data_IF_540628586182
#
_entry.id   IF_540628586182
#
_cell.length_a   1.000
_cell.length_b   1.000
_cell.length_c   1.000
_cell.angle_alpha   90.00
_cell.angle_beta   90.00
_cell.angle_gamma   90.00
#
_symmetry.space_group_name_H-M   'P 1'
#
loop_
_entity.id
_entity.type
_entity.pdbx_description
1 polymer ?
#
# COMPACT_ATOMS: atom_id res chain seq x y z
N UNK A 1 -36.34 -42.76 63.29
CA UNK A 1 -36.93 -43.49 62.25
C UNK A 1 -37.11 -42.51 60.99
N UNK A 2 -37.02 -43.21 60.12
CA UNK A 2 -37.27 -43.74 59.07
C UNK A 2 -38.18 -43.11 58.47
N UNK A 3 -38.84 -42.25 57.14
CA UNK A 3 -39.55 -42.63 55.81
C UNK A 3 -40.85 -41.63 56.17
N UNK A 4 -41.28 -41.06 55.47
CA UNK A 4 -42.04 -40.56 54.07
C UNK A 4 -43.59 -40.64 54.50
N UNK A 5 -44.79 -40.30 53.54
CA UNK A 5 -44.33 -39.31 52.34
C UNK A 5 -46.19 -38.43 52.50
N UNK A 6 -46.17 -37.04 51.38
CA UNK A 6 -46.74 -37.47 50.64
C UNK A 6 -47.73 -35.90 50.60
N UNK A 7 -48.39 -35.46 49.36
CA UNK A 7 -49.29 -34.69 48.51
C UNK A 7 -49.48 -33.32 48.79
N UNK A 8 -49.81 -31.92 48.10
CA UNK A 8 -50.11 -32.47 46.64
C UNK A 8 -50.55 -30.64 46.50
N UNK A 9 -50.82 -30.41 45.16
CA UNK A 9 -51.32 -29.38 44.76
C UNK A 9 -51.37 -27.91 44.68
N UNK A 10 -51.34 -27.50 43.30
CA UNK A 10 -51.55 -26.23 42.91
C UNK A 10 -52.09 -24.93 43.40
N UNK A 11 -51.53 -23.86 43.15
CA UNK A 11 -52.21 -22.55 42.70
C UNK A 11 -50.94 -21.90 42.28
N UNK A 12 -51.29 -21.22 40.59
CA UNK A 12 -50.40 -20.34 39.94
C UNK A 12 -50.96 -18.71 40.46
N UNK A 13 -50.20 -17.88 40.67
CA UNK A 13 -50.70 -16.70 40.07
C UNK A 13 -50.16 -15.26 40.50
N UNK A 14 -49.17 -14.70 39.58
CA UNK A 14 -49.50 -12.88 40.05
C UNK A 14 -47.79 -12.85 40.75
N UNK A 15 -46.62 -12.15 40.30
CA UNK A 15 -45.71 -11.50 40.78
C UNK A 15 -45.45 -10.29 39.08
N UNK A 16 -45.88 -8.86 39.82
CA UNK A 16 -45.95 -7.93 38.57
C UNK A 16 -44.54 -7.54 38.47
N UNK A 17 -44.55 -6.46 37.02
CA UNK A 17 -43.52 -5.74 36.91
C UNK A 17 -43.11 -4.97 38.42
N UNK A 18 -41.20 -4.98 37.83
CA UNK A 18 -40.65 -4.15 38.65
C UNK A 18 -39.44 -3.91 37.74
N UNK A 19 -39.47 -2.47 36.95
CA UNK A 19 -38.51 -1.85 35.81
C UNK A 19 -37.61 -1.78 36.64
N UNK A 20 -36.36 -2.15 35.85
CA UNK A 20 -34.83 -1.48 36.09
C UNK A 20 -34.09 -1.14 34.95
N UNK A 21 -33.84 0.25 34.33
CA UNK A 21 -33.65 0.31 33.44
C UNK A 21 -31.93 0.36 33.60
N UNK A 22 -31.53 -0.54 32.19
CA UNK A 22 -29.57 -0.58 32.10
C UNK A 22 -29.47 1.07 32.06
N UNK A 23 -28.52 1.10 32.34
CA UNK A 23 -27.36 2.48 32.08
C UNK A 23 -26.77 1.95 30.63
N UNK A 24 -27.05 2.92 29.81
CA UNK A 24 -26.02 2.69 28.44
C UNK A 24 -24.75 3.02 28.61
N UNK A 25 -23.62 2.17 28.58
CA UNK A 25 -22.22 2.48 28.50
C UNK A 25 -22.21 2.56 26.84
N UNK A 26 -21.90 3.69 26.57
CA UNK A 26 -21.52 4.38 25.03
C UNK A 26 -20.37 3.25 24.54
N UNK A 27 -20.55 2.32 24.20
CA UNK A 27 -19.80 1.33 23.56
C UNK A 27 -19.10 2.09 22.29
N UNK A 28 -18.11 3.05 21.94
CA UNK A 28 -17.67 3.25 20.81
C UNK A 28 -17.94 2.11 19.82
N UNK A 29 -18.83 1.92 18.83
CA UNK A 29 -18.82 1.03 17.45
C UNK A 29 -18.02 2.24 16.92
N UNK A 30 -16.64 1.49 16.57
CA UNK A 30 -16.06 1.93 15.28
C UNK A 30 -16.99 1.45 13.80
N UNK A 31 -17.88 1.60 13.19
CA UNK A 31 -18.64 1.54 12.47
C UNK A 31 -17.14 1.56 11.26
N UNK A 32 -16.51 0.17 11.18
CA UNK A 32 -15.98 0.37 9.92
C UNK A 32 -16.86 -0.03 9.00
N UNK A 33 -17.06 1.37 8.51
CA UNK A 33 -17.48 1.95 7.42
C UNK A 33 -17.36 0.49 6.15
N UNK A 34 -17.81 -0.32 5.66
CA UNK A 34 -17.94 -1.28 4.87
C UNK A 34 -17.48 -0.56 3.71
N UNK A 35 -15.97 -0.70 3.14
CA UNK A 35 -15.46 -0.45 1.93
C UNK A 35 -16.23 -1.33 0.95
N UNK A 36 -17.01 -0.44 0.37
CA UNK A 36 -17.73 -1.47 -1.04
C UNK A 36 -16.64 -2.11 -1.88
N UNK A 37 -16.93 -3.61 -2.17
CA UNK A 37 -15.95 -4.25 -2.39
C UNK A 37 -15.49 -3.41 -4.37
N UNK A 38 -14.45 -2.76 -4.31
CA UNK A 38 -14.24 -1.97 -5.40
C UNK A 38 -13.76 -2.85 -6.44
N UNK A 39 -14.32 -3.24 -7.21
CA UNK A 39 -14.38 -4.50 -8.10
C UNK A 39 -12.87 -4.21 -9.64
N UNK A 40 -12.35 -2.76 -9.19
CA UNK A 40 -11.23 -2.94 -9.96
C UNK A 40 -10.01 -2.47 -9.04
N UNK A 41 -9.39 -3.57 -9.29
CA UNK A 41 -8.33 -4.06 -8.03
C UNK A 41 -7.40 -2.70 -8.10
N UNK A 42 -6.69 -2.00 -7.00
CA UNK A 42 -6.04 -0.47 -7.07
C UNK A 42 -5.06 -0.60 -7.78
N UNK A 43 -4.06 -1.56 -8.61
CA UNK A 43 -3.28 -1.44 -9.74
C UNK A 43 -4.26 -0.69 -11.26
N UNK A 44 -5.26 -1.28 -11.09
CA UNK A 44 -5.90 -0.55 -12.37
C UNK A 44 -6.28 0.91 -12.28
N UNK A 45 -6.42 1.30 -10.46
CA UNK A 45 -7.05 2.63 -10.40
C UNK A 45 -5.48 3.79 -10.74
N UNK A 46 -4.00 3.10 -9.90
CA UNK A 46 -3.37 3.70 -9.72
C UNK A 46 -3.26 4.03 -12.31
N UNK A 47 -3.13 3.19 -12.26
CA UNK A 47 -2.93 2.87 -13.90
C UNK A 47 -4.00 3.90 -14.29
N UNK A 48 -5.11 3.89 -14.59
CA UNK A 48 -6.40 4.93 -15.12
C UNK A 48 -5.92 5.94 -14.65
N UNK A 49 -6.27 6.49 -13.11
CA UNK A 49 -5.83 7.73 -12.81
C UNK A 49 -4.45 8.17 -13.77
N UNK A 50 -3.53 7.85 -13.96
CA UNK A 50 -2.14 7.78 -14.75
C UNK A 50 -1.98 8.13 -15.81
N UNK A 51 -3.21 7.49 -16.61
CA UNK A 51 -3.51 7.93 -18.10
C UNK A 51 -3.93 9.08 -18.78
N UNK A 52 -3.80 9.91 -17.86
CA UNK A 52 -4.12 11.55 -17.96
C UNK A 52 -2.87 12.06 -17.70
N UNK A 53 -1.61 11.37 -17.16
CA UNK A 53 -0.56 12.54 -16.82
C UNK A 53 0.41 12.74 -17.70
N UNK A 54 0.70 13.77 -17.68
CA UNK A 54 1.79 14.32 -18.13
C UNK A 54 3.30 14.13 -18.39
N UNK A 55 3.20 13.45 -17.18
CA UNK A 55 4.69 12.87 -16.74
C UNK A 55 5.50 11.21 -17.58
N UNK A 56 6.62 11.58 -17.59
CA UNK A 56 7.34 10.23 -18.01
C UNK A 56 7.12 8.90 -17.23
N UNK A 57 6.23 8.13 -16.71
CA UNK A 57 6.68 7.06 -15.94
C UNK A 57 6.67 5.98 -16.49
N UNK A 58 7.56 5.52 -15.85
CA UNK A 58 7.98 3.77 -16.04
C UNK A 58 7.24 2.73 -15.02
N UNK A 59 6.82 2.13 -15.41
CA UNK A 59 6.38 0.99 -14.99
C UNK A 59 4.89 1.64 -14.07
N UNK A 60 3.89 2.30 -15.51
CA UNK A 60 2.58 2.80 -14.92
C UNK A 60 2.91 4.31 -14.14
N UNK A 61 3.74 4.36 -13.04
CA UNK A 61 3.80 5.60 -11.60
C UNK A 61 5.07 5.92 -10.81
N UNK A 62 6.54 5.10 -11.49
CA UNK A 62 7.57 5.87 -11.43
C UNK A 62 8.18 6.65 -11.96
N UNK A 63 8.29 7.83 -11.70
CA UNK A 63 9.39 8.75 -12.46
C UNK A 63 9.90 8.47 -12.68
N UNK A 64 10.64 8.74 -14.21
CA UNK A 64 12.07 8.03 -15.04
C UNK A 64 12.88 9.51 -14.61
N UNK A 65 14.01 8.87 -14.32
CA UNK A 65 14.77 9.79 -13.56
C UNK A 65 15.50 10.49 -15.15
N UNK A 66 15.47 11.72 -14.76
CA UNK A 66 15.83 12.76 -15.99
C UNK A 66 17.38 13.20 -15.82
N UNK A 67 18.53 12.40 -14.68
CA UNK A 67 19.74 12.91 -14.12
C UNK A 67 20.56 11.48 -14.24
N UNK A 68 19.68 10.57 -14.51
CA UNK A 68 20.79 8.80 -14.16
C UNK A 68 19.94 8.23 -15.57
N UNK A 69 20.84 7.17 -15.95
CA UNK A 69 20.87 6.77 -16.98
C UNK A 69 20.20 5.29 -16.71
N UNK A 70 20.43 4.57 -15.25
CA UNK A 70 20.76 3.80 -15.19
C UNK A 70 19.71 3.91 -13.28
N UNK A 71 19.12 3.17 -13.17
CA UNK A 71 17.72 2.63 -11.95
C UNK A 71 18.34 2.02 -10.81
N UNK A 72 19.85 1.48 -10.94
CA UNK A 72 20.02 0.78 -10.05
C UNK A 72 21.06 1.69 -9.06
N UNK A 73 20.49 1.67 -7.56
CA UNK A 73 21.57 2.85 -6.73
C UNK A 73 22.58 1.52 -6.36
N UNK A 74 24.22 1.98 -7.15
CA UNK A 74 25.12 1.68 -7.11
C UNK A 74 25.97 1.97 -5.81
N UNK A 75 25.23 3.13 -5.37
CA UNK A 75 25.55 4.11 -3.95
C UNK A 75 24.86 4.07 -3.20
N UNK A 76 24.85 3.92 -1.52
CA UNK A 76 23.96 4.88 -0.76
C UNK A 76 23.71 6.18 -0.86
N UNK A 77 23.82 7.22 -1.79
CA UNK A 77 23.68 8.13 -2.10
C UNK A 77 21.92 8.39 -2.59
N UNK A 78 21.42 7.43 -3.06
CA UNK A 78 20.33 6.63 -3.15
C UNK A 78 19.35 6.97 -2.41
N UNK A 79 19.71 6.12 -1.24
CA UNK A 79 18.80 5.66 0.40
C UNK A 79 18.52 7.54 0.90
N UNK A 80 17.38 7.59 1.59
CA UNK A 80 16.79 8.19 2.58
C UNK A 80 18.54 7.91 3.62
N UNK A 81 19.10 8.89 4.37
CA UNK A 81 20.01 9.09 5.26
C UNK A 81 19.81 8.83 6.49
N UNK A 82 20.31 7.59 7.40
CA UNK A 82 20.46 6.70 8.33
C UNK A 82 21.09 7.67 9.51
N UNK A 83 20.46 8.20 10.71
CA UNK A 83 20.97 8.63 11.53
C UNK A 83 20.84 8.42 12.91
N UNK A 84 21.69 7.68 13.87
CA UNK A 84 21.11 7.21 15.21
C UNK A 84 20.39 6.09 15.28
N UNK A 85 20.41 4.95 14.83
CA UNK A 85 19.34 3.64 14.36
C UNK A 85 18.12 4.25 13.33
N UNK A 86 17.64 5.44 13.19
CA UNK A 86 16.49 6.24 12.36
C UNK A 86 16.96 6.53 10.95
N UNK A 87 15.57 6.60 10.45
CA UNK A 87 15.80 6.83 9.27
C UNK A 87 14.79 8.42 8.80
N UNK A 88 15.42 8.93 8.64
CA UNK A 88 14.09 10.76 8.83
C UNK A 88 13.99 10.82 7.27
N UNK A 89 12.37 10.97 7.08
CA UNK A 89 12.22 11.24 5.55
C UNK A 89 10.89 12.43 5.81
N UNK A 90 12.14 14.03 5.44
CA UNK A 90 11.55 15.57 5.13
C UNK A 90 10.35 15.10 4.68
N UNK A 91 8.99 15.65 4.71
CA UNK A 91 8.05 16.07 3.93
C UNK A 91 7.18 16.82 4.17
N UNK A 92 6.42 17.59 3.05
CA UNK A 92 5.56 18.30 3.42
C UNK A 92 3.92 17.91 2.65
N UNK A 93 2.77 18.46 2.99
CA UNK A 93 2.02 18.12 2.24
C UNK A 93 1.32 19.34 1.66
N UNK A 94 0.44 19.24 0.19
CA UNK A 94 -0.05 20.10 -0.48
C UNK A 94 -0.76 21.49 0.68
N UNK A 95 -1.40 22.51 0.89
CA UNK A 95 -2.32 22.72 1.02
C UNK A 95 -3.71 22.57 0.35
N UNK A 96 -3.88 22.55 -0.81
CA UNK A 96 -5.04 21.84 -1.96
C UNK A 96 -5.67 20.21 -1.05
N UNK A 97 -4.74 19.83 0.20
CA UNK A 97 -5.57 18.49 0.39
C UNK A 97 -6.50 19.09 1.77
N UNK A 98 -7.63 18.64 2.01
CA UNK A 98 -8.50 18.73 3.37
C UNK A 98 -7.81 18.41 4.56
N UNK A 99 -7.88 18.61 5.55
CA UNK A 99 -7.38 17.60 6.66
C UNK A 99 -8.01 16.41 6.88
N UNK A 100 -9.03 16.06 6.29
CA UNK A 100 -9.33 14.30 6.53
C UNK A 100 -8.76 13.48 5.42
N UNK A 101 -7.98 14.40 4.23
CA UNK A 101 -7.05 14.11 3.06
C UNK A 101 -5.77 13.75 3.68
N UNK A 102 -5.14 14.98 4.08
CA UNK A 102 -4.09 15.04 5.29
C UNK A 102 -3.65 14.38 6.31
N UNK A 103 -4.72 13.52 7.28
CA UNK A 103 -5.04 12.34 8.64
C UNK A 103 -4.83 11.40 7.24
N UNK A 104 -5.27 11.32 6.29
CA UNK A 104 -5.30 9.92 5.17
C UNK A 104 -3.91 9.40 5.20
N UNK A 105 -2.99 10.65 4.74
CA UNK A 105 -1.37 10.09 4.25
C UNK A 105 -0.73 9.97 5.61
N UNK A 106 -0.81 10.99 6.38
CA UNK A 106 -0.77 10.94 7.96
C UNK A 106 -0.78 9.15 8.25
N UNK A 107 -2.10 8.85 8.86
CA UNK A 107 -2.03 7.60 8.85
C UNK A 107 -1.15 5.71 8.02
N UNK A 108 -1.07 6.61 6.97
CA UNK A 108 -0.44 5.74 5.70
C UNK A 108 1.27 5.68 6.55
N UNK A 109 1.73 6.46 6.68
CA UNK A 109 2.91 6.94 7.11
C UNK A 109 3.35 6.64 8.35
N UNK A 110 2.36 6.55 9.54
CA UNK A 110 2.28 6.31 10.92
C UNK A 110 2.65 3.80 10.52
N UNK A 111 1.59 4.04 9.36
CA UNK A 111 1.58 2.52 9.49
C UNK A 111 2.92 2.07 8.78
N UNK A 112 3.99 2.35 8.19
CA UNK A 112 5.29 2.38 7.79
C UNK A 112 6.01 2.18 9.47
N UNK A 113 5.75 3.42 10.07
CA UNK A 113 6.92 3.73 10.89
C UNK A 113 6.51 3.05 12.56
N UNK A 114 5.38 2.22 12.36
CA UNK A 114 5.00 1.14 13.82
C UNK A 114 5.64 -0.16 13.44
N UNK A 115 5.98 -0.49 11.92
CA UNK A 115 6.91 -2.07 12.11
C UNK A 115 8.54 -1.58 11.08
N UNK A 116 9.09 -0.38 10.57
CA UNK A 116 10.25 0.10 10.35
C UNK A 116 11.50 1.23 11.12
N UNK A 117 12.39 1.23 11.43
CA UNK A 117 12.78 2.25 11.23
C UNK A 117 12.98 3.49 10.43
N UNK A 118 11.90 4.20 9.34
CA UNK A 118 11.84 5.10 8.43
C UNK A 118 10.73 5.57 9.88
N UNK A 119 11.03 6.85 9.93
CA UNK A 119 10.06 8.29 10.92
C UNK A 119 9.95 9.67 9.64
N UNK A 120 8.69 9.35 9.19
CA UNK A 120 8.49 10.96 8.09
C UNK A 120 7.88 11.93 9.40
N UNK A 121 8.55 13.18 8.94
CA UNK A 121 8.97 14.42 9.83
C UNK A 121 8.45 15.58 8.68
N UNK A 122 7.68 16.21 9.30
CA UNK A 122 7.46 17.57 8.62
C UNK A 122 8.53 18.05 8.55
N UNK A 123 8.79 18.69 7.04
CA UNK A 123 10.21 19.09 6.91
C UNK A 123 10.21 20.72 7.53
N UNK A 124 11.08 20.82 8.00
CA UNK A 124 11.80 22.54 8.21
C UNK A 124 12.73 22.88 7.26
N UNK A 125 14.10 22.47 7.42
CA UNK A 125 15.06 22.99 6.38
C UNK A 125 15.92 22.30 5.96
N UNK A 126 15.41 20.57 6.32
CA UNK A 126 15.88 19.64 5.41
C UNK A 126 15.75 19.75 3.51
N UNK A 127 17.09 19.71 3.01
CA UNK A 127 17.38 19.98 1.36
C UNK A 127 16.57 18.55 0.82
N UNK A 128 16.90 17.99 1.19
CA UNK A 128 16.22 16.78 0.25
C UNK A 128 14.93 16.19 1.13
N UNK A 129 13.72 16.54 0.18
CA UNK A 129 12.06 16.10 0.95
C UNK A 129 11.26 15.44 0.39
N UNK A 130 10.11 15.04 0.57
CA UNK A 130 8.83 14.51 -0.44
C UNK A 130 8.21 16.14 -0.37
N UNK A 131 7.77 15.96 -1.59
CA UNK A 131 6.67 16.94 -2.04
C UNK A 131 5.05 16.43 -2.18
N UNK A 132 4.37 16.65 -1.40
CA UNK A 132 3.14 15.90 -1.49
C UNK A 132 2.32 16.43 -1.75
N UNK A 133 2.27 16.28 -3.11
CA UNK A 133 1.35 17.08 -4.10
C UNK A 133 -0.33 16.50 -4.99
N UNK A 134 -0.94 17.48 -5.24
CA UNK A 134 -2.34 16.79 -5.88
C UNK A 134 -2.36 17.45 -7.30
N UNK A 135 -1.13 16.18 -8.03
CA UNK A 135 -0.87 16.31 -9.25
C UNK A 135 -1.95 15.00 -10.11
N UNK A 136 -1.87 15.43 -11.47
CA UNK A 136 -2.33 13.89 -12.06
C UNK A 136 -1.97 12.86 -12.34
N UNK A 137 -2.07 12.06 -11.39
CA UNK A 137 -1.51 10.79 -11.19
C UNK A 137 -1.64 10.08 -9.66
N UNK A 138 -1.25 9.21 -10.08
CA UNK A 138 -0.08 8.61 -8.20
C UNK A 138 0.71 8.09 -9.01
N UNK A 139 1.75 8.60 -8.42
CA UNK A 139 3.30 8.70 -8.67
C UNK A 139 4.13 9.36 -7.78
N UNK A 140 5.83 8.51 -7.84
CA UNK A 140 6.41 8.61 -7.04
C UNK A 140 8.12 8.44 -7.91
N UNK A 141 9.35 9.60 -7.27
CA UNK A 141 9.97 9.06 -7.47
C UNK A 141 11.10 7.72 -6.71
N UNK A 142 11.94 6.86 -7.53
CA UNK A 142 12.46 5.48 -6.64
C UNK A 142 13.92 6.18 -5.87
N UNK A 143 13.59 6.05 -4.58
CA UNK A 143 14.58 6.08 -3.45
C UNK A 143 14.45 7.85 -3.28
N UNK A 144 15.76 8.28 -2.63
CA UNK A 144 15.56 10.00 -2.67
C UNK A 144 16.73 10.31 -3.92
N UNK A 145 16.32 11.57 -4.84
CA UNK A 145 16.90 11.73 -5.95
C UNK A 145 17.46 13.35 -5.35
N UNK A 146 17.71 14.07 -4.57
CA UNK A 146 17.87 15.38 -4.10
C UNK A 146 17.24 16.01 -4.35
N UNK A 147 17.12 16.98 -3.50
CA UNK A 147 16.30 18.62 -3.32
C UNK A 147 15.07 18.60 -3.26
N UNK A 148 13.69 18.68 -3.60
CA UNK A 148 12.43 18.46 -3.44
C UNK A 148 12.25 17.58 -4.54
N UNK A 149 11.51 15.79 -4.00
CA UNK A 149 10.92 15.31 -5.22
C UNK A 149 9.69 15.35 -4.70
N UNK A 150 9.09 15.27 -6.30
CA UNK A 150 7.64 15.00 -5.82
C UNK A 150 6.84 13.78 -5.72
N UNK A 151 6.10 13.46 -4.95
CA UNK A 151 5.04 12.46 -4.74
C UNK A 151 3.61 13.03 -5.00
N UNK A 152 2.87 12.91 -6.05
CA UNK A 152 1.24 12.72 -6.55
C UNK A 152 0.69 12.09 -6.04
N UNK A 153 -0.46 12.32 -5.61
CA UNK A 153 -1.51 11.65 -5.12
C UNK A 153 -2.61 12.88 -5.27
N UNK A 154 -3.26 12.34 -6.48
CA UNK A 154 -4.63 12.81 -7.39
C UNK A 154 -5.48 13.37 -6.17
N UNK A 155 -6.79 14.05 -5.54
CA UNK A 155 -7.30 14.00 -5.38
C UNK A 155 -8.53 12.67 -5.52
N UNK A 156 -8.48 12.67 -7.13
CA UNK A 156 -9.49 11.93 -7.71
C UNK A 156 -8.39 9.95 -7.94
N UNK A 157 -8.68 9.77 -6.93
CA UNK A 157 -7.99 8.06 -7.60
C UNK A 157 -7.21 7.94 -6.61
N UNK A 158 -5.96 8.84 -6.05
CA UNK A 158 -5.25 7.96 -5.12
C UNK A 158 -5.04 8.28 -3.93
N UNK A 159 -5.91 9.09 -3.09
CA UNK A 159 -6.45 9.01 -1.85
C UNK A 159 -7.17 7.67 -1.12
N UNK A 160 -5.94 6.61 -1.73
CA UNK A 160 -6.24 5.11 -0.49
C UNK A 160 -5.24 4.62 0.40
N UNK A 161 -5.92 4.04 1.62
CA UNK A 161 -4.50 4.02 2.11
C UNK A 161 -3.35 3.19 1.56
N UNK A 162 -3.73 2.11 1.14
CA UNK A 162 -2.52 1.46 0.42
C UNK A 162 -1.91 2.09 -0.86
N UNK A 163 -2.28 2.89 -1.56
CA UNK A 163 -2.12 3.78 -2.58
C UNK A 163 -0.75 4.79 -2.16
N UNK A 164 -1.24 5.34 -1.15
CA UNK A 164 -0.08 6.26 0.01
C UNK A 164 1.02 5.27 0.18
N UNK A 165 0.60 4.09 0.49
CA UNK A 165 1.74 3.19 1.51
C UNK A 165 2.90 2.58 -0.10
N UNK A 166 2.20 2.67 -1.20
CA UNK A 166 2.94 2.15 -2.19
C UNK A 166 3.66 3.24 -2.69
N UNK A 167 3.50 4.32 -2.88
CA UNK A 167 3.87 5.48 -3.48
C UNK A 167 4.69 6.09 -2.58
N UNK A 168 5.22 5.93 -0.98
CA UNK A 168 5.72 6.38 0.06
C UNK A 168 6.84 4.81 -0.07
N UNK A 169 6.39 3.70 -0.35
CA UNK A 169 7.62 2.70 -0.61
C UNK A 169 8.32 2.72 -2.03
N UNK A 170 7.72 3.05 -2.86
CA UNK A 170 8.76 3.86 -4.24
C UNK A 170 9.87 5.15 -3.65
N UNK A 171 9.24 6.07 -3.18
CA UNK A 171 10.58 6.93 -2.33
C UNK A 171 11.34 6.23 -1.51
N UNK A 172 11.12 5.27 -0.99
CA UNK A 172 12.15 4.79 -0.38
C UNK A 172 13.16 3.74 -0.83
N UNK A 173 12.71 3.75 -2.18
CA UNK A 173 13.48 3.18 -3.36
C UNK A 173 12.94 1.36 -3.73
N UNK A 174 11.94 1.20 -3.41
CA UNK A 174 11.41 -0.18 -3.79
C UNK A 174 10.74 -0.09 -5.19
N UNK A 175 11.09 -0.84 -6.36
CA UNK A 175 10.35 -1.02 -7.00
C UNK A 175 9.48 -2.16 -7.45
N UNK A 176 8.82 -2.36 -8.55
CA UNK A 176 7.22 -3.26 -8.37
C UNK A 176 8.35 -4.88 -8.24
N UNK A 177 7.50 -5.72 -7.71
CA UNK A 177 7.68 -6.63 -7.22
C UNK A 177 7.28 -7.72 -8.67
N UNK A 178 6.58 -7.49 -9.78
CA UNK A 178 6.57 -8.52 -10.67
C UNK A 178 7.68 -8.00 -12.22
N UNK A 179 8.42 -7.47 -11.66
CA UNK A 179 9.33 -6.31 -12.60
C UNK A 179 10.89 -7.05 -11.71
N UNK A 180 10.94 -7.86 -10.60
CA UNK A 180 12.43 -8.23 -10.17
C UNK A 180 12.93 -9.37 -11.02
N UNK A 181 14.10 -9.11 -10.87
CA UNK A 181 15.09 -10.55 -11.85
C UNK A 181 14.92 -12.09 -11.55
N UNK A 182 14.20 -12.32 -10.79
CA UNK A 182 13.62 -13.84 -11.02
C UNK A 182 12.01 -14.22 -11.13
N UNK A 183 11.52 -13.51 -11.37
CA UNK A 183 9.81 -13.36 -11.58
C UNK A 183 9.65 -14.30 -12.63
N UNK A 184 9.98 -14.76 -13.35
CA UNK A 184 9.95 -15.65 -14.25
C UNK A 184 9.79 -17.43 -13.67
N UNK A 185 10.31 -17.71 -12.51
CA UNK A 185 10.18 -18.45 -11.99
C UNK A 185 8.51 -18.37 -11.03
N UNK A 186 8.04 -17.31 -10.87
CA UNK A 186 6.66 -16.97 -9.57
C UNK A 186 5.74 -16.77 -10.74
N UNK A 187 5.65 -16.07 -11.51
CA UNK A 187 4.30 -15.66 -12.65
C UNK A 187 5.28 -15.39 -13.94
N UNK A 188 3.99 -15.69 -14.72
CA UNK A 188 3.68 -15.82 -16.61
C UNK A 188 3.24 -14.35 -17.04
N UNK A 189 4.11 -13.76 -17.62
CA UNK A 189 3.43 -12.64 -18.48
C UNK A 189 3.05 -12.87 -19.82
N UNK A 190 1.41 -12.83 -19.71
CA UNK A 190 0.77 -12.79 -21.10
C UNK A 190 0.68 -11.66 -21.81
N UNK A 191 1.64 -11.44 -22.40
CA UNK A 191 2.23 -10.35 -23.78
C UNK A 191 1.24 -10.08 -24.35
N UNK A 192 0.28 -11.31 -25.30
CA UNK A 192 -0.68 -10.94 -26.02
C UNK A 192 -1.43 -10.27 -25.72
N UNK A 193 -1.62 -9.82 -24.38
CA UNK A 193 -2.93 -8.85 -23.83
C UNK A 193 -2.24 -7.68 -23.53
N UNK A 194 -0.58 -7.25 -23.55
CA UNK A 194 -0.43 -6.17 -23.65
C UNK A 194 0.23 -5.59 -24.64
N UNK A 195 -0.20 -4.21 -24.67
CA UNK A 195 0.26 -3.35 -25.84
C UNK A 195 1.54 -2.94 -26.44
N UNK A 196 2.42 -3.50 -27.40
CA UNK A 196 3.71 -2.99 -27.60
C UNK A 196 3.88 -1.54 -27.25
N UNK A 197 3.56 -0.91 -27.22
CA UNK A 197 3.65 0.61 -26.05
C UNK A 197 3.60 0.46 -24.80
N UNK A 198 3.35 -0.66 -23.95
CA UNK A 198 3.22 -0.40 -22.38
C UNK A 198 4.36 -1.79 -21.95
N UNK A 199 4.66 -2.55 -22.74
CA UNK A 199 4.88 -3.48 -22.44
C UNK A 199 6.36 -3.85 -21.58
N UNK A 200 6.98 -1.98 -21.72
CA UNK A 200 8.49 -1.99 -21.10
C UNK A 200 8.16 -1.89 -19.46
N UNK A 201 6.78 -1.75 -18.77
CA UNK A 201 6.01 -1.95 -17.91
C UNK A 201 6.28 -2.87 -17.53
N UNK A 202 6.62 -4.11 -17.56
CA UNK A 202 6.39 -5.49 -17.50
C UNK A 202 8.27 -6.49 -17.45
N UNK A 203 9.23 -5.45 -18.20
CA UNK A 203 10.24 -5.66 -18.58
C UNK A 203 11.05 -5.74 -16.99
N UNK A 204 11.44 -7.31 -17.08
CA UNK A 204 12.53 -7.62 -15.71
C UNK A 204 13.57 -6.57 -15.67
N UNK A 205 13.97 -6.16 -14.36
CA UNK A 205 14.82 -5.35 -13.68
C UNK A 205 15.98 -5.66 -13.35
N UNK A 206 17.14 -4.96 -13.04
CA UNK A 206 18.27 -5.83 -12.39
C UNK A 206 18.10 -5.65 -10.97
N UNK A 207 16.95 -6.32 -9.86
CA UNK A 207 17.21 -5.90 -8.86
C UNK A 207 18.02 -6.24 -8.05
N UNK A 208 18.62 -5.42 -6.37
CA UNK A 208 18.39 -5.97 -5.48
C UNK A 208 17.79 -6.68 -5.12
N UNK A 209 17.46 -8.10 -4.80
CA UNK A 209 16.35 -8.61 -3.98
C UNK A 209 16.56 -8.84 -2.38
N UNK A 210 17.73 -8.52 -1.81
CA UNK A 210 18.21 -8.42 -0.39
C UNK A 210 17.91 -10.02 -0.15
N UNK A 211 18.26 -10.72 -0.72
CA UNK A 211 17.80 -12.24 -0.46
C UNK A 211 16.84 -12.05 0.14
N UNK A 212 15.50 -12.20 -0.06
CA UNK A 212 13.87 -12.01 0.35
C UNK A 212 13.50 -13.29 -0.72
N UNK A 213 12.29 -13.54 -0.66
CA UNK A 213 11.51 -14.56 -1.46
C UNK A 213 10.87 -13.70 -2.21
N UNK A 214 10.46 -14.04 -3.55
CA UNK A 214 9.15 -13.60 -4.36
C UNK A 214 7.79 -13.12 -3.71
N UNK A 215 7.28 -12.19 -3.32
CA UNK A 215 5.81 -12.05 -2.23
C UNK A 215 4.27 -11.59 -3.40
N UNK A 216 3.73 -12.43 -3.53
CA UNK A 216 2.75 -12.24 -4.48
C UNK A 216 1.86 -11.25 -3.67
N UNK A 217 1.72 -11.25 -2.52
CA UNK A 217 1.40 -10.36 -1.23
C UNK A 217 1.56 -8.97 -1.36
N UNK A 218 2.86 -8.62 -2.03
CA UNK A 218 3.73 -7.53 -1.68
C UNK A 218 2.73 -6.44 -2.13
N UNK A 219 2.84 -5.06 -1.16
CA UNK A 219 2.42 -3.98 -1.84
C UNK A 219 2.74 -3.51 -3.30
N UNK A 220 3.95 -4.21 -3.44
CA UNK A 220 4.49 -3.24 -4.72
C UNK A 220 4.08 -4.70 -5.83
N UNK A 221 3.29 -5.71 -5.79
CA UNK A 221 2.96 -6.77 -6.70
C UNK A 221 1.89 -5.80 -7.87
N UNK A 222 1.88 -5.51 -9.07
CA UNK A 222 0.56 -5.36 -10.26
C UNK A 222 -0.49 -6.25 -9.25
N UNK A 223 -1.40 -5.95 -9.72
CA UNK A 223 -2.94 -7.06 -9.95
C UNK A 223 -2.88 -7.60 -11.57
N UNK A 224 -3.58 -8.99 -11.72
CA UNK A 224 -3.81 -9.41 -12.84
C UNK A 224 -4.07 -8.82 -14.31
N UNK A 225 -4.78 -7.93 -14.32
CA UNK A 225 -5.28 -7.55 -15.09
C UNK A 225 -4.37 -5.54 -15.44
N UNK A 226 -3.34 -5.63 -15.14
CA UNK A 226 -2.75 -4.37 -15.44
C UNK A 226 -2.57 -4.25 -16.57
N UNK A 227 -2.75 -3.12 -17.42
CA UNK A 227 -2.21 -2.68 -18.88
C UNK A 227 -3.18 -3.68 -19.57
N UNK A 228 -3.78 -4.06 -19.04
CA UNK A 228 -4.77 -5.65 -20.39
C UNK A 228 -5.19 -4.86 -21.62
N UNK A 229 -5.10 -4.99 -22.37
CA UNK A 229 -6.14 -4.52 -23.67
C UNK A 229 -7.52 -5.02 -23.70
N UNK A 230 -7.41 -6.37 -23.23
CA UNK A 230 -8.88 -6.94 -23.09
C UNK A 230 -9.40 -6.74 -22.12
N UNK A 231 -10.93 -6.55 -21.89
CA UNK A 231 -11.53 -6.99 -20.76
C UNK A 231 -11.38 -8.29 -19.76
N UNK A 232 -11.20 -8.34 -18.64
CA UNK A 232 -10.96 -9.80 -17.98
C UNK A 232 -10.10 -10.41 -18.09
N UNK A 233 -9.14 -10.39 -19.42
CA UNK A 233 -7.79 -10.96 -19.74
C UNK A 233 -6.41 -10.60 -18.85
N UNK A 234 -6.51 -11.31 -18.08
CA UNK A 234 -5.21 -11.58 -17.35
C UNK A 234 -3.74 -11.14 -17.99
N UNK A 235 -2.91 -10.03 -17.71
CA UNK A 235 -1.68 -9.71 -18.42
C UNK A 235 -0.34 -10.33 -17.35
N UNK A 236 -0.84 -10.66 -15.97
CA UNK A 236 -0.21 -11.75 -15.24
C UNK A 236 -0.68 -12.60 -14.46
N UNK A 237 -0.27 -13.89 -15.09
CA UNK A 237 -0.71 -15.12 -14.16
C UNK A 237 0.27 -15.79 -13.07
N UNK A 238 0.08 -16.25 -11.83
CA UNK A 238 1.08 -16.62 -10.78
C UNK A 238 1.39 -17.85 -11.27
N UNK A 239 2.79 -18.94 -10.69
CA UNK A 239 3.26 -19.66 -11.32
C UNK A 239 3.71 -20.66 -10.20
N UNK A 240 3.14 -21.83 -9.45
CA UNK A 240 2.59 -22.74 -10.44
C UNK A 240 1.35 -22.65 -10.18
N UNK A 241 0.72 -22.31 -9.40
CA UNK A 241 -0.75 -22.26 -8.81
C UNK A 241 -0.88 -20.72 -9.21
N UNK A 242 -1.98 -20.83 -10.20
CA UNK A 242 -2.75 -19.86 -11.00
C UNK A 242 -3.67 -19.03 -10.07
N UNK A 243 -4.29 -19.37 -9.03
CA UNK A 243 -5.15 -18.86 -8.09
C UNK A 243 -4.70 -18.28 -6.82
N UNK A 244 -3.07 -18.13 -6.95
CA UNK A 244 -2.51 -16.88 -5.45
C UNK A 244 -3.12 -15.63 -5.90
N UNK A 245 -3.36 -15.22 -4.81
CA UNK A 245 -3.67 -13.49 -5.21
C UNK A 245 -2.47 -12.92 -5.19
N UNK A 246 -2.51 -11.73 -6.05
CA UNK A 246 -1.86 -10.76 -6.29
C UNK A 246 -2.87 -9.71 -6.39
N UNK A 247 -1.81 -8.44 -6.29
CA UNK A 247 -2.03 -7.10 -6.65
C UNK A 247 -3.13 -5.84 -5.29
N UNK A 248 -3.19 -7.40 -3.66
CA UNK A 248 -3.57 -6.47 -2.76
C UNK A 248 -2.67 -4.88 -2.32
N UNK A 249 -3.57 -3.59 -2.04
CA UNK A 249 -3.08 -2.41 -1.69
C UNK A 249 -3.92 -2.18 -0.42
N UNK A 250 -3.97 -3.44 0.42
CA UNK A 250 -4.31 -3.40 2.05
C UNK A 250 -3.52 -2.70 2.49
N UNK A 251 -2.48 -3.38 2.74
CA UNK A 251 -1.31 -2.96 3.54
C UNK A 251 0.69 -3.51 3.15
N UNK A 252 1.20 -3.04 3.97
CA UNK A 252 2.77 -3.45 3.92
C UNK A 252 2.71 -5.01 4.60
N UNK A 253 3.23 -6.17 2.96
CA UNK A 253 3.23 -8.21 3.74
C UNK A 253 4.44 -7.44 4.66
N UNK A 254 4.31 -9.01 4.89
CA UNK A 254 5.62 -9.28 5.83
C UNK A 254 7.09 -8.70 5.25
N UNK A 255 7.22 -9.64 4.02
CA UNK A 255 8.39 -9.17 3.40
C UNK A 255 8.52 -7.86 2.35
N UNK A 256 7.58 -6.96 2.53
CA UNK A 256 7.58 -5.09 2.06
C UNK A 256 8.50 -4.70 3.35
N UNK A 257 8.02 -4.99 4.90
CA UNK A 257 8.36 -4.80 5.97
C UNK A 257 10.16 -5.37 6.51
N UNK A 258 10.22 -6.57 6.13
CA UNK A 258 11.66 -6.91 6.00
C UNK A 258 12.48 -6.33 5.18
N UNK A 259 12.49 -5.65 4.34
CA UNK A 259 12.90 -5.57 2.91
C UNK A 259 13.41 -3.93 3.08
N UNK A 260 12.62 -3.08 3.77
CA UNK A 260 12.88 -1.90 4.36
C UNK A 260 13.78 -2.07 5.54
N UNK A 261 13.14 -2.94 6.32
CA UNK A 261 14.54 -2.91 7.59
C UNK A 261 15.65 -3.60 7.09
N UNK A 262 15.62 -3.96 6.57
CA UNK A 262 17.36 -5.02 5.60
C UNK A 262 17.79 -4.00 5.25
N UNK A 263 16.99 -2.88 4.11
CA UNK A 263 17.97 -2.17 3.04
C UNK A 263 18.05 -0.71 4.17
N UNK A 264 17.42 -0.63 5.06
CA UNK A 264 18.08 0.51 5.39
C UNK A 264 18.40 0.44 7.06
N UNK A 265 19.01 -0.80 7.37
CA UNK A 265 19.61 -1.79 8.27
C UNK A 265 19.21 -1.37 9.54
N UNK A 266 17.65 -1.44 9.61
CA UNK A 266 16.92 -1.46 11.26
C UNK A 266 17.26 -2.72 11.62
#
# INVERSE_FOLDING_TARGET
LKMTPSASLLLLLLLGLSQAFPVEEEGSSEEEEGEEEDTIDMTTRILSTNNGSNENLLEGDLLAPITRNAMRCFSQSCLWKKASGVVTVPYVISYHFSQSQKNMITRAMKAMERRTCIRFKERSREYDFISIENRQGCFSALGRTGGRQVLSLSKQGCLHHGIVIHELNHALGFQHEQTRSDRDSYVRINWQYIKPSTAYNFHKQNTNNLNTPYDYSSIMHYGRTAFTTQYGKETITPYPNPNVQIGQRQRLSSWDVKRINLLYRC
#
